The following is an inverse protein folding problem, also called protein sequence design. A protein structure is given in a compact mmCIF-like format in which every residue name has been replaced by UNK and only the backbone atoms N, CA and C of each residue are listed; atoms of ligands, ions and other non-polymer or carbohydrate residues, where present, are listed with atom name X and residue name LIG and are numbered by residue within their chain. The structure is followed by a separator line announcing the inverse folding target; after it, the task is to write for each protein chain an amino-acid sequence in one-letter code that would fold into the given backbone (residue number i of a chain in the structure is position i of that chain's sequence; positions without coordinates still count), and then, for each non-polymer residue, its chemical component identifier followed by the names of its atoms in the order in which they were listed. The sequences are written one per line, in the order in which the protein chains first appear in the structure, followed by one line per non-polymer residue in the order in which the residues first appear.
data_IF_374008425967
#
_entry.id   IF_374008425967
#
_cell.length_a   1.000
_cell.length_b   1.000
_cell.length_c   1.000
_cell.angle_alpha   90.00
_cell.angle_beta   90.00
_cell.angle_gamma   90.00
#
_symmetry.space_group_name_H-M   'P 1'
#
loop_
_entity.id
_entity.type
_entity.pdbx_description
1 polymer ?
#
# COMPACT_ATOMS: atom_id res chain seq x y z
N UNK A 1 4.22 -75.10 -66.19
CA UNK A 1 3.75 -75.32 -64.87
C UNK A 1 4.36 -74.81 -63.79
N UNK A 2 5.43 -75.54 -63.36
CA UNK A 2 6.17 -75.37 -62.38
C UNK A 2 6.71 -73.42 -62.23
N UNK A 3 7.10 -73.03 -62.98
CA UNK A 3 7.59 -71.88 -62.72
C UNK A 3 6.04 -70.84 -62.50
N UNK A 4 4.88 -71.10 -62.96
CA UNK A 4 4.01 -70.24 -62.17
C UNK A 4 3.48 -70.44 -61.33
N UNK A 5 3.97 -71.43 -60.79
CA UNK A 5 3.77 -72.16 -58.99
C UNK A 5 4.28 -71.67 -57.97
N UNK A 6 5.79 -71.36 -58.70
CA UNK A 6 7.04 -70.98 -57.93
C UNK A 6 6.86 -69.22 -57.86
N UNK A 7 6.23 -68.24 -59.11
CA UNK A 7 5.86 -67.08 -58.94
C UNK A 7 4.90 -67.04 -58.13
N UNK A 8 3.82 -67.95 -57.82
CA UNK A 8 2.39 -67.66 -57.33
C UNK A 8 3.03 -67.87 -55.95
N UNK A 9 3.56 -68.83 -55.04
CA UNK A 9 4.07 -69.09 -54.24
C UNK A 9 5.27 -67.39 -53.65
N UNK A 10 6.12 -67.06 -54.38
CA UNK A 10 7.22 -66.10 -54.13
C UNK A 10 6.26 -64.56 -54.19
N UNK A 11 4.90 -64.52 -54.68
CA UNK A 11 3.79 -63.25 -54.33
C UNK A 11 3.02 -63.35 -52.98
N UNK A 12 2.70 -65.03 -52.88
CA UNK A 12 1.98 -65.06 -51.48
C UNK A 12 2.84 -64.65 -50.35
N UNK A 13 4.46 -65.23 -50.44
CA UNK A 13 5.21 -65.20 -49.71
C UNK A 13 5.68 -63.37 -49.04
N UNK A 14 5.49 -62.72 -50.44
CA UNK A 14 5.77 -61.65 -50.17
C UNK A 14 4.50 -60.72 -49.79
N UNK A 15 3.54 -61.37 -50.07
CA UNK A 15 2.17 -60.56 -49.12
C UNK A 15 2.17 -60.80 -47.69
N UNK A 16 2.62 -62.29 -47.72
CA UNK A 16 2.66 -62.56 -46.01
C UNK A 16 3.45 -61.66 -45.16
N UNK A 17 5.03 -61.48 -46.00
CA UNK A 17 5.46 -60.89 -45.33
C UNK A 17 5.25 -59.35 -45.14
N UNK A 18 4.64 -58.71 -45.78
CA UNK A 18 3.95 -57.28 -45.85
C UNK A 18 3.25 -57.38 -44.98
N UNK A 19 2.11 -58.74 -44.96
CA UNK A 19 0.99 -58.70 -43.74
C UNK A 19 1.98 -58.59 -42.18
N UNK A 20 2.90 -59.67 -41.89
CA UNK A 20 3.54 -59.58 -40.77
C UNK A 20 4.09 -58.11 -40.00
N UNK A 21 5.17 -57.33 -41.40
CA UNK A 21 5.78 -56.02 -41.37
C UNK A 21 4.31 -54.89 -40.97
N UNK A 22 3.18 -55.23 -41.32
CA UNK A 22 1.81 -54.29 -41.06
C UNK A 22 1.56 -54.58 -39.75
N UNK A 23 1.69 -55.75 -39.29
CA UNK A 23 0.64 -55.84 -37.91
C UNK A 23 2.20 -55.85 -37.03
N UNK A 24 3.35 -55.79 -37.28
CA UNK A 24 4.29 -55.53 -36.33
C UNK A 24 4.73 -53.97 -36.36
N UNK A 25 4.73 -52.90 -37.33
CA UNK A 25 4.01 -51.69 -36.92
C UNK A 25 2.51 -51.03 -36.45
N UNK A 26 2.27 -51.50 -36.78
CA UNK A 26 0.99 -51.62 -36.00
C UNK A 26 0.63 -51.70 -34.17
N UNK A 27 1.01 -52.90 -34.01
CA UNK A 27 1.36 -52.88 -32.48
C UNK A 27 2.41 -52.20 -32.13
N UNK A 28 3.39 -52.11 -32.49
CA UNK A 28 4.92 -51.17 -31.99
C UNK A 28 3.93 -49.63 -32.05
N UNK A 29 2.91 -49.14 -33.63
CA UNK A 29 2.39 -47.83 -33.28
C UNK A 29 1.41 -47.71 -32.30
N UNK A 30 0.88 -48.81 -31.91
CA UNK A 30 -0.16 -49.54 -30.03
C UNK A 30 0.25 -49.32 -29.10
N UNK A 31 1.86 -49.52 -28.99
CA UNK A 31 2.66 -49.51 -27.84
C UNK A 31 3.19 -47.70 -27.35
N UNK A 32 3.32 -47.40 -28.95
CA UNK A 32 3.66 -45.77 -28.46
C UNK A 32 2.58 -44.76 -28.02
N UNK A 33 1.05 -45.42 -28.92
CA UNK A 33 0.02 -44.18 -28.60
C UNK A 33 -0.30 -44.14 -27.11
N UNK A 34 0.38 -45.10 -26.07
CA UNK A 34 -0.12 -44.23 -24.50
C UNK A 34 0.59 -43.67 -23.92
N UNK A 35 1.92 -43.30 -24.31
CA UNK A 35 3.16 -42.30 -24.02
C UNK A 35 2.68 -40.98 -24.62
N UNK A 36 2.24 -41.44 -25.65
CA UNK A 36 2.20 -39.78 -26.27
C UNK A 36 0.55 -39.28 -26.20
N UNK A 37 -0.69 -39.60 -25.19
CA UNK A 37 -1.77 -39.58 -24.86
C UNK A 37 -1.33 -39.08 -23.59
N UNK A 38 -0.10 -39.52 -23.01
CA UNK A 38 -0.08 -39.59 -21.24
C UNK A 38 0.67 -37.98 -21.36
N UNK A 39 1.65 -38.19 -22.14
CA UNK A 39 2.79 -36.58 -22.33
C UNK A 39 1.41 -35.60 -22.44
N UNK A 40 0.73 -35.37 -23.49
CA UNK A 40 -0.88 -34.71 -24.06
C UNK A 40 -1.35 -34.48 -22.95
N UNK A 41 -1.61 -35.39 -21.61
CA UNK A 41 -2.87 -35.19 -20.97
C UNK A 41 -1.86 -34.45 -19.61
N UNK A 42 -0.65 -34.83 -19.26
CA UNK A 42 -0.22 -33.63 -18.54
C UNK A 42 0.03 -32.26 -19.16
N UNK A 43 0.63 -32.02 -20.37
CA UNK A 43 0.81 -30.75 -20.83
C UNK A 43 -0.93 -29.98 -20.56
N UNK A 44 -1.80 -31.05 -21.29
CA UNK A 44 -2.57 -29.87 -20.49
C UNK A 44 -3.46 -29.72 -19.33
N UNK A 45 -3.09 -31.13 -18.51
CA UNK A 45 -3.11 -30.04 -17.12
C UNK A 45 -2.35 -28.92 -17.09
N UNK A 46 -1.01 -28.88 -17.09
CA UNK A 46 -0.22 -27.84 -16.82
C UNK A 46 -0.97 -26.61 -17.73
N UNK A 47 -1.37 -26.55 -18.56
CA UNK A 47 -1.84 -25.71 -19.06
C UNK A 47 -3.23 -24.87 -18.76
N UNK A 48 -4.11 -25.62 -18.57
CA UNK A 48 -5.56 -25.61 -17.60
C UNK A 48 -5.04 -24.86 -16.20
N UNK A 49 -3.84 -25.48 -15.64
CA UNK A 49 -3.73 -24.75 -14.26
C UNK A 49 -3.09 -23.60 -14.15
N UNK A 50 -1.98 -23.01 -15.50
CA UNK A 50 -1.80 -22.03 -15.66
C UNK A 50 -2.53 -21.05 -15.74
N UNK A 51 -3.80 -21.50 -17.16
CA UNK A 51 -4.85 -20.05 -17.59
C UNK A 51 -5.53 -20.01 -15.71
N UNK A 52 -6.14 -21.43 -14.64
CA UNK A 52 -7.03 -20.72 -13.85
C UNK A 52 -6.10 -19.86 -12.97
N UNK A 53 -4.57 -19.91 -12.99
CA UNK A 53 -4.13 -18.97 -11.88
C UNK A 53 -4.40 -17.33 -12.57
N UNK A 54 -3.58 -17.39 -13.88
CA UNK A 54 -4.19 -16.43 -14.59
C UNK A 54 -5.60 -15.63 -14.77
N UNK A 55 -6.47 -16.55 -14.58
CA UNK A 55 -7.64 -15.90 -14.63
C UNK A 55 -8.27 -15.48 -13.12
N UNK A 56 -7.44 -16.23 -11.83
CA UNK A 56 -7.91 -15.77 -10.48
C UNK A 56 -7.16 -14.48 -10.34
N UNK A 57 -5.48 -14.50 -10.71
CA UNK A 57 -5.21 -13.18 -10.53
C UNK A 57 -5.78 -12.06 -11.00
N UNK A 58 -5.96 -12.01 -12.52
CA UNK A 58 -6.75 -11.30 -13.53
C UNK A 58 -8.48 -11.11 -12.18
N UNK A 59 -9.03 -11.93 -11.82
CA UNK A 59 -10.09 -11.45 -11.71
C UNK A 59 -9.83 -10.63 -9.87
N UNK A 60 -8.79 -10.95 -9.38
CA UNK A 60 -8.59 -10.56 -8.35
C UNK A 60 -8.01 -8.95 -8.02
N UNK A 61 -7.09 -8.84 -9.30
CA UNK A 61 -6.64 -7.40 -9.94
C UNK A 61 -7.89 -6.33 -9.95
N UNK A 62 -8.95 -6.84 -10.65
CA UNK A 62 -10.26 -6.30 -10.91
C UNK A 62 -10.88 -5.91 -9.73
N UNK A 63 -10.96 -7.32 -8.85
CA UNK A 63 -11.60 -6.56 -7.83
C UNK A 63 -11.28 -5.52 -7.00
N UNK A 64 -9.77 -6.08 -7.19
CA UNK A 64 -8.83 -4.99 -6.06
C UNK A 64 -9.29 -3.21 -6.56
N UNK A 65 -9.03 -3.13 -8.21
CA UNK A 65 -9.00 -2.15 -8.54
C UNK A 65 -10.62 -1.59 -8.54
N UNK A 66 -11.82 -1.91 -9.08
CA UNK A 66 -13.00 -1.81 -8.66
C UNK A 66 -13.41 -1.28 -6.98
N UNK A 67 -12.79 -1.97 -6.43
CA UNK A 67 -12.78 -1.61 -4.86
C UNK A 67 -12.17 -0.56 -4.25
N UNK A 68 -10.74 -0.24 -5.04
CA UNK A 68 -9.93 0.95 -4.93
C UNK A 68 -10.73 2.31 -5.11
N UNK A 69 -10.93 1.79 -6.48
CA UNK A 69 -11.86 3.60 -6.95
C UNK A 69 -13.41 3.30 -6.48
N UNK A 70 -14.23 2.73 -6.20
CA UNK A 70 -15.28 2.74 -6.07
C UNK A 70 -15.65 3.68 -5.21
N UNK A 71 -14.89 4.10 -3.85
CA UNK A 71 -14.99 5.29 -3.10
C UNK A 71 -14.73 6.98 -3.85
N UNK A 72 -14.40 6.82 -4.98
CA UNK A 72 -14.11 8.14 -5.68
C UNK A 72 -15.15 8.98 -6.07
N UNK A 73 -16.20 8.84 -6.36
CA UNK A 73 -17.29 9.47 -6.58
C UNK A 73 -17.75 10.27 -5.61
N UNK A 74 -17.42 10.33 -4.08
CA UNK A 74 -18.03 10.90 -3.04
C UNK A 74 -18.30 12.06 -3.22
N UNK A 75 -17.05 12.91 -3.37
CA UNK A 75 -17.62 14.82 -3.21
C UNK A 75 -17.55 14.77 -4.71
N UNK A 76 -17.49 14.31 -6.27
CA UNK A 76 -18.05 14.72 -7.43
C UNK A 76 -19.47 15.07 -6.99
N UNK A 77 -20.13 13.68 -6.92
CA UNK A 77 -21.76 13.24 -6.72
C UNK A 77 -22.39 14.73 -5.43
N UNK A 78 -21.78 15.02 -4.85
CA UNK A 78 -21.88 16.21 -4.00
C UNK A 78 -21.58 17.25 -4.48
N UNK A 79 -21.32 17.74 -5.48
CA UNK A 79 -20.65 19.09 -6.31
C UNK A 79 -19.57 19.75 -5.62
N UNK A 80 -18.89 19.14 -4.79
CA UNK A 80 -17.61 19.64 -4.04
C UNK A 80 -16.43 19.66 -4.67
N UNK A 81 -15.75 20.56 -5.29
CA UNK A 81 -14.84 20.72 -5.55
C UNK A 81 -13.33 20.16 -5.05
N UNK A 82 -12.53 19.49 -5.79
CA UNK A 82 -11.59 18.86 -4.88
C UNK A 82 -10.50 18.07 -6.23
N UNK A 83 -9.04 18.01 -5.53
CA UNK A 83 -8.26 17.19 -6.77
C UNK A 83 -8.54 15.48 -7.01
N UNK A 84 -8.21 15.52 -8.54
CA UNK A 84 -8.58 14.42 -9.08
C UNK A 84 -8.16 12.71 -8.37
N UNK A 85 -8.62 12.09 -8.16
CA UNK A 85 -7.79 11.01 -7.31
C UNK A 85 -7.19 10.40 -8.36
N UNK A 86 -6.11 10.30 -8.27
CA UNK A 86 -5.03 8.96 -9.40
C UNK A 86 -5.29 7.89 -9.04
N UNK A 87 -5.81 7.17 -10.62
CA UNK A 87 -6.51 5.67 -10.37
C UNK A 87 -5.29 4.19 -9.18
N UNK A 88 -5.54 3.87 -8.96
CA UNK A 88 -5.38 3.25 -7.62
C UNK A 88 -4.49 3.67 -6.40
N UNK A 89 -4.13 5.24 -6.26
CA UNK A 89 -3.84 5.50 -4.94
C UNK A 89 -4.24 6.69 -4.40
N UNK A 90 -5.24 7.35 -5.13
CA UNK A 90 -6.58 8.46 -4.63
C UNK A 90 -5.39 9.89 -5.05
N UNK A 91 -5.57 10.52 -3.43
CA UNK A 91 -4.93 11.66 -3.80
C UNK A 91 -3.53 11.79 -2.63
N UNK A 92 -3.38 10.68 -2.66
CA UNK A 92 -2.28 10.18 -1.61
C UNK A 92 -1.41 10.04 -1.87
N UNK A 93 -0.83 10.09 -3.44
CA UNK A 93 0.00 9.22 -4.28
C UNK A 93 1.67 9.70 -3.92
N UNK A 94 1.51 10.93 -3.74
CA UNK A 94 3.01 12.26 -3.64
C UNK A 94 3.37 11.90 -2.08
N UNK A 95 2.10 11.63 -0.97
CA UNK A 95 2.35 11.20 -0.29
C UNK A 95 2.93 9.70 0.28
N UNK A 96 2.42 8.75 0.09
CA UNK A 96 2.87 7.40 -0.35
C UNK A 96 4.24 7.33 -0.56
N UNK A 97 3.94 7.37 -1.73
CA UNK A 97 6.19 7.88 -1.83
C UNK A 97 6.69 8.84 -0.91
N UNK A 98 6.56 9.40 -0.13
CA UNK A 98 7.29 10.27 0.57
C UNK A 98 7.90 11.16 -0.43
N UNK A 99 7.07 11.75 -1.05
CA UNK A 99 7.62 13.07 -1.99
C UNK A 99 7.44 14.55 -1.48
N UNK A 100 6.08 14.53 -0.87
CA UNK A 100 5.83 15.58 -0.03
C UNK A 100 4.85 14.90 1.63
N UNK A 101 5.28 15.87 2.07
CA UNK A 101 4.90 15.39 4.25
C UNK A 101 3.55 15.94 3.40
N UNK A 102 2.70 15.55 4.40
CA UNK A 102 1.10 15.64 4.54
C UNK A 102 0.57 16.80 4.48
N UNK A 103 1.57 17.72 5.60
CA UNK A 103 1.29 19.05 5.65
C UNK A 103 1.72 20.21 4.25
N UNK A 104 2.57 19.45 3.50
CA UNK A 104 2.99 19.83 2.25
C UNK A 104 1.80 19.65 0.81
N UNK A 105 1.69 18.21 0.91
CA UNK A 105 0.33 17.90 0.37
C UNK A 105 -0.64 19.04 0.41
N UNK A 106 -1.17 19.10 1.62
CA UNK A 106 -2.32 19.63 2.30
C UNK A 106 -2.51 21.09 1.77
N UNK A 107 -1.03 21.77 1.72
CA UNK A 107 -0.91 23.27 1.65
C UNK A 107 -1.22 23.20 0.22
N UNK A 108 -0.30 22.86 -0.48
CA UNK A 108 -0.33 22.38 -2.34
C UNK A 108 -2.13 22.63 -2.69
N UNK A 109 -2.37 21.66 -2.06
CA UNK A 109 -4.07 21.87 -2.64
C UNK A 109 -4.97 22.85 -2.29
N UNK A 110 -4.58 23.31 -1.01
CA UNK A 110 -5.09 24.45 0.11
C UNK A 110 -4.96 25.68 -1.20
N UNK A 111 -3.71 25.46 -1.85
CA UNK A 111 -3.36 27.06 -2.33
C UNK A 111 -3.89 26.72 -4.04
N UNK A 112 -4.63 25.42 -4.44
CA UNK A 112 -5.22 25.06 -5.75
C UNK A 112 -6.46 25.31 -5.91
N UNK A 113 -6.92 25.17 -4.58
CA UNK A 113 -8.69 25.33 -4.62
C UNK A 113 -8.93 26.83 -3.63
N UNK A 114 -8.32 28.28 -3.52
CA UNK A 114 -7.67 29.05 -2.42
C UNK A 114 -9.65 29.87 -2.60
N UNK A 115 -10.06 29.92 -3.68
CA UNK A 115 -11.51 30.62 -4.33
C UNK A 115 -12.33 29.77 -3.56
N UNK A 116 -12.39 28.28 -3.22
CA UNK A 116 -13.56 27.62 -3.38
C UNK A 116 -13.19 27.86 -1.06
N UNK A 117 -15.32 27.78 -1.31
CA UNK A 117 -15.27 27.67 0.98
C UNK A 117 -14.83 26.67 1.60
N UNK A 118 -14.67 25.38 0.63
CA UNK A 118 -14.62 24.07 1.14
C UNK A 118 -14.47 23.17 -0.01
N UNK A 119 -12.91 22.06 0.07
CA UNK A 119 -12.63 21.11 -0.89
C UNK A 119 -12.58 19.52 -0.40
N UNK A 120 -12.65 18.79 -0.61
CA UNK A 120 -13.05 17.18 -0.92
C UNK A 120 -11.52 16.54 -1.05
N UNK A 121 -11.07 15.98 -0.26
CA UNK A 121 -9.67 14.79 -0.67
C UNK A 121 -10.25 13.94 -0.33
N UNK A 122 -9.29 12.70 -0.65
CA UNK A 122 -9.35 11.45 -0.55
C UNK A 122 -8.03 10.84 0.29
N UNK A 123 -8.24 10.70 1.38
CA UNK A 123 -7.17 9.60 2.20
C UNK A 123 -7.23 8.05 2.01
N UNK A 124 -6.59 7.42 0.90
CA UNK A 124 -6.96 6.13 0.55
C UNK A 124 -8.18 5.95 0.27
N UNK A 125 -9.09 5.26 1.18
CA UNK A 125 -10.42 5.30 0.52
C UNK A 125 -11.93 6.32 1.07
N UNK A 126 -10.91 6.86 2.20
CA UNK A 126 -11.50 7.77 2.98
C UNK A 126 -11.93 9.07 2.86
N UNK A 127 -13.01 9.63 2.36
CA UNK A 127 -13.40 10.99 1.79
C UNK A 127 -13.52 12.08 2.89
N UNK A 128 -12.49 13.09 3.33
CA UNK A 128 -11.85 13.79 3.75
C UNK A 128 -12.26 15.16 3.33
N UNK A 129 -13.27 16.15 4.14
CA UNK A 129 -13.70 17.34 4.00
C UNK A 129 -12.65 18.18 4.29
N UNK A 130 -12.30 19.08 3.56
CA UNK A 130 -10.87 20.56 4.38
C UNK A 130 -12.27 21.36 4.51
N UNK A 131 -12.30 22.35 5.23
CA UNK A 131 -13.57 23.32 5.29
C UNK A 131 -12.09 25.14 5.34
N UNK A 132 -12.54 25.78 4.71
CA UNK A 132 -12.08 26.89 4.57
C UNK A 132 -12.34 28.09 5.16
N UNK A 133 -13.64 28.31 4.92
CA UNK A 133 -15.10 29.19 5.31
C UNK A 133 -14.90 29.32 7.15
N UNK A 134 -14.60 30.53 7.47
CA UNK A 134 -14.94 30.74 8.80
C UNK A 134 -16.10 30.58 9.52
N UNK A 135 -17.24 30.69 8.64
CA UNK A 135 -18.64 30.89 8.70
C UNK A 135 -18.62 29.30 9.20
N UNK A 136 -18.65 28.23 7.80
CA UNK A 136 -18.21 26.73 7.96
C UNK A 136 -17.53 26.04 9.17
N UNK A 137 -16.52 26.63 9.77
CA UNK A 137 -15.80 26.05 10.60
C UNK A 137 -16.40 26.23 12.13
N UNK A 138 -16.95 27.69 12.48
CA UNK A 138 -17.31 28.00 13.51
C UNK A 138 -18.86 27.17 13.66
N UNK A 139 -19.22 26.60 12.58
CA UNK A 139 -20.94 25.79 12.63
C UNK A 139 -20.13 24.62 13.06
N UNK A 140 -19.04 23.76 12.28
CA UNK A 140 -18.79 22.35 12.66
C UNK A 140 -18.10 22.21 14.22
N UNK A 141 -17.30 23.34 14.41
CA UNK A 141 -16.18 23.30 15.73
C UNK A 141 -17.02 23.67 16.99
N UNK A 142 -17.71 24.82 16.58
CA UNK A 142 -18.60 25.49 18.02
C UNK A 142 -20.63 24.63 17.75
N UNK A 143 -21.28 25.25 16.27
CA UNK A 143 -22.40 25.30 17.01
C UNK A 143 -22.88 23.76 16.94
N UNK A 144 -22.04 22.93 16.11
CA UNK A 144 -22.53 21.03 15.99
C UNK A 144 -21.50 20.72 16.54
N UNK A 145 -20.30 21.30 17.50
CA UNK A 145 -19.16 19.97 17.76
C UNK A 145 -19.67 18.84 17.88
N UNK A 146 -21.19 18.48 19.24
CA UNK A 146 -21.88 17.29 19.33
C UNK A 146 -21.66 16.30 18.36
N UNK A 147 -22.07 16.51 16.51
CA UNK A 147 -21.90 15.82 16.17
C UNK A 147 -20.50 15.52 15.29
N UNK A 148 -19.48 16.21 15.21
CA UNK A 148 -18.21 16.29 15.06
C UNK A 148 -17.02 16.10 16.35
N UNK A 149 -17.35 15.29 17.24
CA UNK A 149 -16.44 15.42 18.74
C UNK A 149 -15.41 14.38 18.24
N UNK A 150 -15.66 13.46 17.30
CA UNK A 150 -14.50 12.29 16.77
C UNK A 150 -13.33 13.15 16.01
N UNK A 151 -12.24 12.78 16.50
CA UNK A 151 -11.14 13.05 16.20
C UNK A 151 -10.33 12.17 14.94
N UNK A 152 -11.08 11.23 14.83
CA UNK A 152 -10.20 11.03 12.78
C UNK A 152 -8.75 9.98 13.28
N UNK A 153 -8.51 9.98 14.25
CA UNK A 153 -7.04 8.99 14.86
C UNK A 153 -7.09 8.04 15.39
N UNK A 154 -6.80 6.87 14.25
CA UNK A 154 -6.74 5.53 14.98
C UNK A 154 -5.68 5.58 16.77
N UNK A 155 -6.24 6.24 17.49
CA UNK A 155 -5.50 5.93 19.20
C UNK A 155 -5.26 4.32 19.10
N UNK A 156 -4.20 4.06 19.60
CA UNK A 156 -4.34 3.00 20.28
C UNK A 156 -4.54 2.86 21.38
N UNK A 157 -5.32 1.59 21.94
CA UNK A 157 -6.37 1.57 23.08
C UNK A 157 -5.49 1.85 24.24
N UNK A 158 -4.25 1.22 24.07
CA UNK A 158 -3.14 1.97 25.44
C UNK A 158 -3.09 3.50 25.65
N UNK A 159 -2.98 3.77 24.72
CA UNK A 159 -3.28 5.73 24.72
C UNK A 159 -4.41 6.26 24.61
N UNK A 160 -5.74 5.42 24.43
CA UNK A 160 -6.97 6.12 24.00
C UNK A 160 -7.17 7.29 25.28
N UNK A 161 -6.72 6.95 26.66
CA UNK A 161 -7.09 7.81 27.48
C UNK A 161 -6.52 8.99 27.64
N UNK A 162 -4.95 8.66 27.22
CA UNK A 162 -4.42 10.21 26.92
C UNK A 162 -4.64 11.06 25.73
N UNK A 163 -4.97 10.33 24.52
CA UNK A 163 -5.13 11.08 23.33
C UNK A 163 -6.42 11.37 23.18
N UNK A 164 -7.75 10.56 23.53
CA UNK A 164 -9.14 11.27 23.76
C UNK A 164 -9.22 11.11 25.26
N UNK A 165 -9.04 12.62 25.69
CA UNK A 165 -9.34 12.63 27.24
C UNK A 165 -11.25 12.95 27.31
N UNK A 166 -11.47 12.37 28.61
CA UNK A 166 -13.10 12.84 28.29
C UNK A 166 -12.89 14.22 28.67
N UNK A 167 -14.35 15.01 28.86
CA UNK A 167 -14.77 15.94 29.06
C UNK A 167 -14.60 16.28 30.86
N UNK A 168 -14.55 15.27 31.61
CA UNK A 168 -13.67 15.38 33.36
C UNK A 168 -12.30 15.31 32.75
N UNK A 169 -11.51 14.83 32.13
CA UNK A 169 -10.03 15.03 32.28
C UNK A 169 -9.88 15.99 31.55
N UNK A 170 -10.45 16.87 30.36
CA UNK A 170 -9.75 17.69 30.06
C UNK A 170 -10.30 19.01 30.56
N UNK A 171 -11.14 18.83 31.93
CA UNK A 171 -11.43 19.86 32.68
C UNK A 171 -10.44 19.99 34.06
N UNK A 172 -10.40 18.41 34.62
CA UNK A 172 -9.18 18.87 35.59
C UNK A 172 -7.87 19.03 35.06
N UNK A 173 -7.65 19.02 33.48
CA UNK A 173 -5.94 19.06 33.37
C UNK A 173 -6.27 20.52 32.72
N UNK A 174 -7.37 21.34 32.61
CA UNK A 174 -7.30 22.55 32.25
C UNK A 174 -6.93 23.45 33.79
N UNK A 175 -7.14 23.20 34.64
CA UNK A 175 -6.41 23.82 35.74
C UNK A 175 -5.15 24.06 36.09
N UNK A 176 -4.48 23.09 35.36
CA UNK A 176 -2.69 23.07 34.91
C UNK A 176 -2.76 24.26 33.57
N UNK A 177 -3.22 24.81 33.28
CA UNK A 177 -2.61 25.92 32.74
C UNK A 177 -3.49 27.16 32.55
N UNK A 178 -3.91 27.37 33.67
CA UNK A 178 -4.23 29.15 34.24
C UNK A 178 -3.06 30.00 33.38
N UNK A 179 -2.97 31.42 33.06
CA UNK A 179 -1.88 32.13 33.18
C UNK A 179 -0.63 32.56 33.33
N UNK A 180 -1.24 32.30 35.17
CA UNK A 180 -0.28 32.26 36.49
C UNK A 180 1.01 31.11 36.05
N UNK A 181 0.09 29.96 36.30
CA UNK A 181 1.25 28.99 36.28
C UNK A 181 2.08 28.62 34.65
N UNK A 182 1.60 29.32 33.95
CA UNK A 182 2.39 28.89 32.36
C UNK A 182 3.71 30.57 33.04
N UNK A 183 3.54 31.38 33.58
CA UNK A 183 4.99 32.33 34.29
C UNK A 183 5.74 31.99 34.80
N UNK A 184 4.64 30.98 35.67
CA UNK A 184 5.82 30.16 36.70
C UNK A 184 7.04 29.25 36.14
N UNK A 185 5.98 28.23 35.13
CA UNK A 185 6.53 27.67 34.36
C UNK A 185 7.69 27.99 33.41
N UNK A 186 7.47 28.86 33.03
CA UNK A 186 8.59 29.92 31.76
C UNK A 186 9.53 30.28 32.44
N UNK A 187 9.59 30.76 33.69
CA UNK A 187 10.91 31.17 34.69
C UNK A 187 11.81 29.82 34.98
N UNK A 188 10.88 28.79 34.96
CA UNK A 188 11.66 27.65 35.02
C UNK A 188 12.60 27.14 34.24
N UNK A 189 11.78 27.39 32.96
CA UNK A 189 12.17 27.00 31.88
C UNK A 189 13.22 27.57 31.36
N UNK A 190 13.06 28.95 31.50
CA UNK A 190 14.35 29.51 31.27
C UNK A 190 15.53 29.30 32.35
N UNK A 191 15.67 29.02 33.20
CA UNK A 191 16.55 29.01 33.92
C UNK A 191 17.12 27.47 33.79
N UNK A 192 16.25 26.27 33.48
CA UNK A 192 16.64 24.82 32.79
C UNK A 192 17.61 24.85 31.27
N UNK A 193 16.95 26.10 30.86
CA UNK A 193 17.56 26.12 29.42
C UNK A 193 19.14 26.76 29.80
N UNK A 194 18.96 27.88 30.98
CA UNK A 194 20.46 28.47 31.08
C UNK A 194 21.42 27.67 31.94
N UNK A 195 21.30 26.34 32.42
CA UNK A 195 21.73 25.45 32.78
C UNK A 195 22.30 24.11 32.03
N UNK A 196 21.18 24.19 31.03
CA UNK A 196 21.30 22.95 30.17
C UNK A 196 22.74 23.84 29.03
N UNK A 197 22.98 25.08 28.94
CA UNK A 197 23.43 25.51 28.36
C UNK A 197 25.29 25.82 28.57
N UNK A 198 24.90 26.22 29.88
CA UNK A 198 26.08 26.04 30.85
C UNK A 198 26.46 24.77 30.52
N UNK A 199 26.28 23.65 30.73
CA UNK A 199 26.76 22.05 30.43
C UNK A 199 26.86 21.75 29.51
N UNK A 200 26.12 22.34 28.21
CA UNK A 200 26.48 22.09 27.13
C UNK A 200 28.00 22.74 26.75
N UNK A 201 27.90 24.11 26.95
CA UNK A 201 29.21 24.27 27.14
C UNK A 201 30.51 24.13 27.63
N UNK A 202 30.31 23.42 28.67
CA UNK A 202 31.26 22.79 29.33
C UNK A 202 32.09 21.41 29.50
N UNK A 203 30.79 20.65 28.96
CA UNK A 203 31.39 19.58 28.11
C UNK A 203 32.08 19.81 26.82
N UNK A 204 31.47 20.70 26.10
CA UNK A 204 32.59 20.61 24.91
C UNK A 204 33.68 21.75 25.42
N UNK A 205 33.80 22.41 25.79
CA UNK A 205 35.43 22.87 26.30
C UNK A 205 36.52 21.56 26.86
N UNK A 206 35.66 21.04 28.02
CA UNK A 206 36.22 19.67 27.96
C UNK A 206 36.45 18.78 27.13
N UNK A 207 35.73 18.31 26.19
CA UNK A 207 36.35 17.90 24.97
C UNK A 207 36.86 18.51 23.96
N UNK A 208 37.33 19.52 24.09
CA UNK A 208 38.11 20.40 23.17
C UNK A 208 39.51 20.27 23.78
N UNK A 209 39.35 20.70 25.14
CA UNK A 209 40.63 21.13 25.82
C UNK A 209 41.13 19.18 26.12
N UNK A 210 40.30 18.01 26.15
CA UNK A 210 41.06 16.92 26.09
C UNK A 210 41.94 16.52 24.86
N UNK A 211 41.35 16.72 23.22
CA UNK A 211 41.48 16.62 22.15
C UNK A 211 43.15 17.88 22.52
N UNK A 212 42.99 18.89 22.41
CA UNK A 212 44.41 19.56 23.05
C UNK A 212 45.53 18.89 23.69
N UNK A 213 44.89 18.23 24.81
CA UNK A 213 46.11 16.95 25.59
C UNK A 213 46.41 16.46 25.05
N UNK A 214 45.48 15.63 24.39
CA UNK A 214 45.80 14.46 23.38
C UNK A 214 47.50 14.48 21.87
N UNK A 215 47.03 15.64 21.97
CA UNK A 215 48.42 16.15 21.13
C UNK A 215 49.64 16.70 21.18
N UNK A 216 49.76 17.31 22.23
CA UNK A 216 50.81 17.89 23.35
C UNK A 216 51.75 16.59 23.35
N UNK A 217 51.27 15.07 23.73
CA UNK A 217 51.74 14.09 24.60
C UNK A 217 52.46 12.92 23.33
N UNK A 218 52.01 13.35 21.95
CA UNK A 218 52.33 12.40 20.61
C UNK A 218 53.53 13.49 19.69
N UNK A 219 54.80 14.36 20.61
CA UNK A 219 55.86 14.40 20.17
C UNK A 219 57.05 14.33 20.97
#
# INVERSE_FOLDING_TARGET
MLAKKKKQYAKEQLRIKMCICIDICHYHLQQLSPLFKSSQHLIKRATMAYLEILCAVTALLLAFCYYSTSAFGFWKNRGIPGPKPVFFFGNSMDILFSRLSTAEYLHKVYQQFKNEPMFGVYMRRSAILVLKDPELIKDVMVRDFSNFSDRGLIVYERVRHVALPNRKLISSVSYFYPTVLVKKKTSLSLEISKLLQTNYRQSRYQHNSSIWIQKDGAR
#
